data_IF_629838140016
#
_entry.id   IF_629838140016
#
_cell.length_a   1.000
_cell.length_b   1.000
_cell.length_c   1.000
_cell.angle_alpha   90.00
_cell.angle_beta   90.00
_cell.angle_gamma   90.00
#
_symmetry.space_group_name_H-M   'P 1'
#
loop_
_entity.id
_entity.type
_entity.pdbx_description
1 polymer ?
#
# COMPACT_ATOMS: atom_id res chain seq x y z
N UNK A 1 -0.30 -6.82 -10.98
CA UNK A 1 -0.81 -8.33 -10.46
C UNK A 1 -2.52 -8.23 -11.09
N UNK A 2 -2.54 -9.46 -11.41
CA UNK A 2 -3.51 -10.26 -11.94
C UNK A 2 -4.70 -10.51 -10.46
N UNK A 3 -5.98 -11.05 -11.20
CA UNK A 3 -6.73 -11.72 -9.91
C UNK A 3 -5.81 -13.26 -9.82
N UNK A 4 -5.44 -13.57 -10.28
CA UNK A 4 -4.85 -14.86 -10.47
C UNK A 4 -3.36 -15.08 -9.55
N UNK A 5 -2.87 -13.95 -8.82
CA UNK A 5 -1.72 -13.56 -8.41
C UNK A 5 -0.70 -13.83 -9.47
N UNK A 6 -0.62 -13.20 -10.61
CA UNK A 6 0.41 -13.48 -11.60
C UNK A 6 0.92 -12.06 -11.78
N UNK A 7 2.07 -11.77 -12.02
CA UNK A 7 2.86 -10.40 -12.32
C UNK A 7 3.02 -10.61 -13.70
N UNK A 8 2.72 -9.85 -14.90
CA UNK A 8 2.99 -9.65 -15.74
C UNK A 8 3.48 -8.91 -16.46
N UNK A 9 4.83 -8.58 -17.28
CA UNK A 9 5.34 -7.39 -17.70
C UNK A 9 4.99 -7.29 -18.97
N UNK A 10 4.43 -6.32 -19.71
CA UNK A 10 4.40 -6.09 -20.96
C UNK A 10 5.29 -5.01 -21.81
N UNK A 11 5.98 -5.74 -22.88
CA UNK A 11 6.58 -4.43 -23.68
C UNK A 11 5.71 -3.83 -24.62
N UNK A 12 5.70 -2.45 -24.44
CA UNK A 12 4.78 -1.67 -25.63
C UNK A 12 5.67 -0.84 -26.68
N UNK A 13 6.91 -1.16 -26.97
CA UNK A 13 7.77 -0.71 -27.88
C UNK A 13 9.28 -1.71 -28.45
N UNK A 14 9.36 -1.97 -29.73
CA UNK A 14 10.01 -2.50 -29.90
C UNK A 14 12.00 -1.79 -29.55
N UNK A 15 12.93 -2.59 -29.75
CA UNK A 15 14.33 -1.59 -29.29
C UNK A 15 15.07 -0.76 -30.23
N UNK A 16 14.04 -0.59 -31.49
CA UNK A 16 14.19 0.99 -31.98
C UNK A 16 12.93 2.03 -31.14
N UNK A 17 12.91 1.40 -30.32
CA UNK A 17 11.25 2.62 -29.57
C UNK A 17 9.98 3.04 -30.34
N UNK A 18 9.84 1.89 -31.82
CA UNK A 18 8.59 2.12 -31.92
C UNK A 18 7.56 1.68 -31.45
N UNK A 19 6.03 2.13 -31.27
CA UNK A 19 5.10 1.30 -30.91
C UNK A 19 4.55 -0.20 -31.76
N UNK A 20 4.81 -1.27 -31.12
CA UNK A 20 4.28 -2.44 -31.29
C UNK A 20 3.02 -1.93 -31.19
N UNK A 21 2.34 -3.17 -32.87
CA UNK A 21 1.01 -3.54 -33.01
C UNK A 21 -0.06 -3.39 -31.68
N UNK A 22 0.38 -4.97 -30.93
CA UNK A 22 0.17 -5.93 -29.84
C UNK A 22 1.16 -5.73 -28.51
N UNK A 23 0.78 -5.74 -27.23
CA UNK A 23 1.60 -6.08 -26.46
C UNK A 23 2.41 -7.06 -26.51
N UNK A 24 3.43 -7.20 -26.50
CA UNK A 24 4.84 -8.49 -25.82
C UNK A 24 4.64 -8.85 -24.57
N UNK A 25 4.27 -10.08 -24.38
CA UNK A 25 4.46 -10.62 -22.60
C UNK A 25 5.98 -11.22 -22.67
N UNK A 26 6.76 -10.30 -21.33
CA UNK A 26 7.76 -10.48 -21.32
C UNK A 26 8.51 -11.27 -20.28
N UNK A 27 7.34 -11.19 -19.37
CA UNK A 27 6.98 -11.81 -17.86
C UNK A 27 6.35 -12.42 -17.32
N UNK A 28 6.05 -13.47 -16.64
CA UNK A 28 5.02 -14.24 -16.36
C UNK A 28 5.18 -14.67 -14.70
N UNK A 29 4.82 -14.52 -14.23
CA UNK A 29 5.20 -14.63 -13.08
C UNK A 29 4.38 -14.91 -11.84
N UNK A 30 3.92 -16.13 -11.17
CA UNK A 30 2.95 -16.72 -10.18
C UNK A 30 3.82 -16.60 -8.93
N UNK A 31 3.54 -14.98 -8.42
CA UNK A 31 3.73 -14.51 -7.16
C UNK A 31 3.24 -15.89 -6.00
N UNK A 32 2.27 -15.87 -5.73
CA UNK A 32 1.62 -16.52 -4.82
C UNK A 32 2.80 -18.27 -4.52
N UNK A 33 2.52 -18.59 -5.57
CA UNK A 33 3.37 -19.87 -5.86
C UNK A 33 4.66 -20.09 -5.85
N UNK A 34 5.59 -18.51 -6.03
CA UNK A 34 6.65 -18.46 -5.68
C UNK A 34 7.28 -18.21 -4.18
N UNK A 35 5.92 -17.59 -3.61
CA UNK A 35 6.52 -17.34 -1.98
C UNK A 35 6.12 -18.47 -1.40
N UNK A 36 4.79 -18.75 -1.63
CA UNK A 36 4.62 -20.38 -1.17
C UNK A 36 5.83 -21.55 -1.20
N UNK A 37 6.38 -21.72 -2.55
CA UNK A 37 7.77 -22.57 -2.51
C UNK A 37 8.66 -22.05 -1.71
N UNK A 38 9.09 -20.79 -1.69
CA UNK A 38 10.16 -20.04 -0.17
C UNK A 38 9.84 -20.17 1.05
N UNK A 39 8.28 -20.34 1.49
CA UNK A 39 7.93 -20.81 2.56
C UNK A 39 7.71 -21.77 3.09
N UNK A 40 7.89 -23.24 2.27
CA UNK A 40 7.39 -24.30 2.32
C UNK A 40 5.97 -24.10 2.87
N UNK A 41 4.96 -23.39 2.81
CA UNK A 41 3.43 -23.40 3.30
C UNK A 41 2.46 -22.50 2.21
N UNK A 42 1.46 -22.73 2.36
CA UNK A 42 0.05 -22.29 1.43
C UNK A 42 -0.05 -20.96 2.07
N UNK A 43 -0.46 -19.76 1.75
CA UNK A 43 -0.89 -18.75 1.43
C UNK A 43 -2.38 -18.46 1.49
N UNK A 44 -2.84 -17.45 2.61
CA UNK A 44 -3.85 -17.31 2.79
C UNK A 44 -4.64 -16.18 2.17
N UNK A 45 -3.80 -15.49 1.87
CA UNK A 45 -3.60 -14.20 1.43
C UNK A 45 -3.59 -14.00 0.14
N UNK A 46 -4.16 -13.69 -0.83
CA UNK A 46 -3.92 -13.23 -2.48
C UNK A 46 -2.90 -11.76 -2.49
N UNK A 47 -1.84 -12.22 -3.58
CA UNK A 47 -1.57 -10.73 -4.17
C UNK A 47 -2.25 -9.77 -4.44
N UNK A 48 -1.47 -8.40 -3.67
CA UNK A 48 -2.12 -7.51 -3.99
C UNK A 48 -1.68 -6.30 -4.31
N UNK A 49 -0.50 -6.04 -3.98
CA UNK A 49 0.59 -5.14 -4.92
C UNK A 49 1.90 -5.40 -4.69
N UNK A 50 2.39 -4.81 -6.08
CA UNK A 50 4.16 -4.84 -6.69
C UNK A 50 4.24 -3.36 -6.80
N UNK A 51 5.95 -3.32 -6.42
CA UNK A 51 6.55 -2.57 -7.10
C UNK A 51 8.29 -2.85 -7.55
N UNK A 52 8.35 -2.34 -8.05
CA UNK A 52 10.15 -2.52 -8.24
C UNK A 52 10.83 -1.24 -7.66
N UNK A 53 11.88 -1.41 -6.72
CA UNK A 53 12.89 -0.59 -6.07
C UNK A 53 13.69 0.09 -7.20
N UNK A 54 14.49 0.69 -6.43
CA UNK A 54 15.72 1.27 -7.22
C UNK A 54 16.96 0.42 -7.65
N UNK A 55 16.76 -0.52 -7.06
CA UNK A 55 17.78 -1.80 -7.11
C UNK A 55 17.21 -2.71 -8.32
N UNK A 56 16.27 -2.93 -8.66
CA UNK A 56 15.54 -3.53 -9.36
C UNK A 56 14.78 -4.91 -9.32
N UNK A 57 14.67 -4.50 -7.65
CA UNK A 57 14.02 -5.59 -6.90
C UNK A 57 12.30 -5.85 -7.31
N UNK A 58 11.82 -6.60 -7.60
CA UNK A 58 10.61 -6.95 -7.50
C UNK A 58 9.55 -7.25 -5.79
N UNK A 59 9.32 -5.90 -5.37
CA UNK A 59 8.77 -6.19 -4.34
C UNK A 59 7.29 -6.61 -4.14
N UNK A 60 6.47 -7.21 -3.50
CA UNK A 60 5.22 -7.35 -3.40
C UNK A 60 4.57 -7.88 -2.03
N UNK A 61 3.19 -7.66 -1.68
CA UNK A 61 2.87 -7.64 -0.73
C UNK A 61 1.28 -8.64 -0.83
N UNK A 62 1.35 -9.21 -0.16
CA UNK A 62 -0.47 -10.27 0.06
C UNK A 62 -1.10 -9.66 1.31
N UNK A 63 -2.19 -9.68 1.04
CA UNK A 63 -3.27 -8.74 1.76
C UNK A 63 -4.69 -8.98 0.88
N UNK A 64 -5.49 -7.65 1.35
CA UNK A 64 -7.08 -7.38 1.01
C UNK A 64 -7.40 -6.45 1.93
N UNK A 65 -9.12 -6.29 1.86
CA UNK A 65 -10.05 -5.58 2.23
C UNK A 65 -10.46 -6.39 3.38
N UNK A 66 -10.11 -7.73 4.03
CA UNK A 66 -10.56 -8.30 4.93
C UNK A 66 -10.14 -9.03 6.23
N UNK A 67 -8.81 -8.56 6.01
CA UNK A 67 -7.84 -8.87 7.25
C UNK A 67 -8.16 -8.16 8.11
N UNK A 68 -8.58 -9.01 9.51
CA UNK A 68 -9.14 -7.71 10.83
C UNK A 68 -8.14 -8.60 11.86
N UNK A 69 -7.57 -7.53 12.68
CA UNK A 69 -6.55 -8.38 13.95
C UNK A 69 -6.89 -9.49 14.53
N UNK A 70 -8.82 -9.96 14.52
CA UNK A 70 -8.45 -11.13 15.40
C UNK A 70 -9.03 -11.89 14.35
N UNK A 71 -8.69 -11.83 13.31
CA UNK A 71 -8.42 -12.95 12.25
C UNK A 71 -7.22 -13.84 12.50
N UNK A 72 -7.28 -15.17 12.22
CA UNK A 72 -6.23 -15.93 11.65
C UNK A 72 -5.21 -15.93 10.57
N UNK A 73 -5.83 -14.38 9.47
CA UNK A 73 -5.44 -14.57 8.29
C UNK A 73 -4.28 -14.12 8.54
N UNK A 74 -3.00 -13.96 7.87
CA UNK A 74 -1.90 -13.69 7.35
C UNK A 74 -0.85 -13.07 6.30
N UNK A 75 -0.96 -12.22 6.20
CA UNK A 75 -0.16 -11.57 4.81
C UNK A 75 1.47 -11.75 4.95
N UNK A 76 1.75 -11.22 3.81
CA UNK A 76 3.67 -11.84 3.75
C UNK A 76 3.85 -10.19 2.89
N UNK A 77 4.90 -9.77 3.02
CA UNK A 77 6.10 -8.78 2.48
C UNK A 77 7.30 -9.77 2.00
N UNK A 78 7.48 -9.57 0.20
CA UNK A 78 8.68 -9.87 0.24
C UNK A 78 9.50 -9.28 -0.96
N UNK A 79 10.17 -9.81 -1.83
CA UNK A 79 10.54 -9.52 -3.15
C UNK A 79 11.24 -10.66 -3.70
N UNK A 80 11.39 -10.58 -5.45
CA UNK A 80 12.06 -11.09 -6.34
C UNK A 80 13.62 -10.36 -6.65
N UNK A 81 14.36 -11.00 -6.59
CA UNK A 81 16.09 -10.84 -6.47
C UNK A 81 16.18 -10.04 -7.92
N UNK A 82 16.60 -9.01 -8.05
CA UNK A 82 16.95 -8.18 -9.55
C UNK A 82 17.34 -9.28 -10.89
N UNK A 83 18.42 -9.61 -10.05
CA UNK A 83 19.17 -11.05 -11.08
C UNK A 83 18.25 -12.18 -11.45
N UNK A 84 17.16 -12.50 -10.81
CA UNK A 84 16.16 -13.83 -11.66
C UNK A 84 15.36 -12.67 -12.39
N UNK A 85 14.97 -11.59 -12.12
CA UNK A 85 13.93 -10.83 -13.22
C UNK A 85 15.00 -10.74 -14.38
N UNK A 86 16.36 -10.44 -14.54
CA UNK A 86 16.94 -10.05 -15.57
C UNK A 86 17.40 -11.30 -16.36
N UNK A 87 17.28 -12.69 -15.41
CA UNK A 87 17.60 -13.95 -16.21
C UNK A 87 15.78 -14.42 -16.88
N UNK A 88 15.33 -13.87 -16.27
CA UNK A 88 14.04 -14.28 -17.25
C UNK A 88 13.53 -13.40 -18.47
N UNK A 89 14.00 -12.19 -18.50
CA UNK A 89 13.92 -11.11 -19.35
C UNK A 89 15.42 -11.35 -20.28
N UNK A 90 16.13 -12.19 -20.18
CA UNK A 90 17.24 -12.48 -21.07
C UNK A 90 16.64 -14.05 -21.53
N UNK A 91 15.24 -14.93 -21.12
CA UNK A 91 15.18 -15.97 -21.65
C UNK A 91 16.06 -16.61 -20.99
N UNK A 92 16.25 -16.78 -19.96
CA UNK A 92 17.04 -17.43 -19.03
C UNK A 92 15.91 -18.22 -18.11
N UNK A 93 16.46 -19.56 -17.32
CA UNK A 93 15.58 -19.90 -16.39
C UNK A 93 16.31 -19.25 -14.95
N UNK A 94 15.67 -19.17 -14.18
CA UNK A 94 15.58 -18.61 -12.70
C UNK A 94 14.96 -19.25 -12.21
N UNK A 95 16.17 -19.76 -11.24
CA UNK A 95 15.22 -20.58 -9.82
C UNK A 95 14.78 -19.88 -9.30
N UNK A 96 13.47 -19.40 -8.87
CA UNK A 96 12.86 -18.68 -8.02
C UNK A 96 12.17 -18.82 -6.54
N UNK A 97 12.85 -20.47 -6.53
CA UNK A 97 13.06 -20.90 -5.11
C UNK A 97 13.85 -20.36 -3.76
N UNK A 98 15.15 -19.72 -4.68
CA UNK A 98 16.36 -19.11 -4.36
C UNK A 98 16.43 -17.26 -4.45
N UNK A 99 15.49 -17.22 -5.39
CA UNK A 99 15.70 -15.57 -5.67
C UNK A 99 14.23 -15.16 -5.37
N UNK A 100 13.25 -15.54 -4.54
CA UNK A 100 12.19 -14.96 -4.09
C UNK A 100 12.59 -15.29 -2.21
N UNK A 101 12.25 -13.96 -1.32
CA UNK A 101 12.53 -13.64 -0.37
C UNK A 101 11.28 -13.33 0.62
N UNK A 102 10.92 -13.87 1.98
CA UNK A 102 9.71 -13.64 2.20
C UNK A 102 10.03 -13.01 3.44
N UNK A 103 9.28 -11.91 3.80
CA UNK A 103 8.68 -11.64 5.21
C UNK A 103 7.21 -11.89 5.79
N UNK A 104 6.92 -12.96 7.06
CA UNK A 104 6.09 -13.08 7.31
C UNK A 104 5.23 -12.32 8.60
N UNK A 105 3.75 -11.91 8.39
CA UNK A 105 3.77 -10.68 9.35
C UNK A 105 3.01 -11.56 9.95
N UNK A 106 2.20 -10.44 10.85
CA UNK A 106 1.64 -11.24 12.56
C UNK A 106 0.61 -11.47 12.35
N UNK A 107 -0.19 -12.55 12.64
CA UNK A 107 -1.94 -13.35 12.69
C UNK A 107 -2.53 -12.11 12.80
N UNK A 108 -3.38 -11.92 11.77
CA UNK A 108 -4.59 -10.82 11.66
C UNK A 108 -3.36 -9.24 11.21
N UNK A 109 -2.37 -9.34 10.47
CA UNK A 109 -1.98 -8.54 9.91
C UNK A 109 -1.81 -8.73 8.51
N UNK A 110 -1.82 -7.87 7.52
CA UNK A 110 -1.98 -7.67 5.78
C UNK A 110 -1.68 -6.59 5.59
N UNK A 111 -1.32 -6.44 4.25
CA UNK A 111 -1.14 -5.08 3.21
C UNK A 111 -2.80 -5.03 2.92
N UNK A 112 -3.05 -3.68 2.87
CA UNK A 112 -4.22 -2.92 2.48
C UNK A 112 -4.33 -2.27 0.89
N UNK A 113 -3.35 -1.77 1.00
CA UNK A 113 -2.58 -0.98 -0.50
C UNK A 113 -1.26 -1.33 -1.29
N UNK A 114 -1.06 -0.23 -1.75
CA UNK A 114 0.15 -0.44 -2.73
C UNK A 114 1.21 -0.05 -1.82
N UNK A 115 2.66 -0.64 -2.53
CA UNK A 115 3.95 -0.51 -1.62
C UNK A 115 4.40 0.53 -2.65
N UNK A 116 4.44 1.73 -1.47
CA UNK A 116 6.15 3.00 -2.12
C UNK A 116 7.48 2.68 -2.11
N UNK A 117 7.91 2.98 -2.82
CA UNK A 117 9.58 2.52 -3.10
C UNK A 117 10.54 3.67 -3.42
N UNK A 118 11.34 3.64 -2.29
CA UNK A 118 12.08 4.92 -1.92
C UNK A 118 13.79 4.36 -2.21
N UNK A 119 14.68 4.98 -2.28
CA UNK A 119 16.16 4.80 -2.15
C UNK A 119 16.78 4.40 -0.95
N UNK A 120 15.64 4.24 -0.53
CA UNK A 120 16.25 3.56 0.95
C UNK A 120 15.44 1.86 1.72
N UNK A 121 14.82 1.79 -0.01
CA UNK A 121 13.90 0.66 0.15
C UNK A 121 12.36 0.94 0.22
N UNK A 122 11.43 -0.43 0.24
CA UNK A 122 10.18 -0.59 0.23
C UNK A 122 9.23 0.10 1.35
N UNK A 123 8.54 0.62 0.93
CA UNK A 123 7.29 1.04 2.30
C UNK A 123 6.18 0.56 2.01
N UNK A 124 5.71 0.41 3.14
CA UNK A 124 4.50 -0.70 2.93
C UNK A 124 3.67 -0.40 4.22
N UNK A 125 2.34 0.16 4.01
CA UNK A 125 1.31 0.22 4.93
C UNK A 125 0.44 -1.69 4.72
N UNK A 126 0.72 -1.73 6.39
CA UNK A 126 -0.63 -2.93 6.44
C UNK A 126 -1.54 -2.41 7.75
N UNK A 127 -2.59 -3.41 8.14
CA UNK A 127 -3.78 -2.88 8.85
C UNK A 127 -3.18 -2.54 10.29
N UNK A 128 -2.16 -2.67 10.65
CA UNK A 128 -1.63 -2.39 12.14
C UNK A 128 0.21 -1.72 12.22
N UNK A 129 0.21 -1.79 10.83
CA UNK A 129 2.14 -1.04 10.88
C UNK A 129 2.29 -0.56 9.29
N UNK A 130 3.85 0.94 9.78
CA UNK A 130 3.99 0.73 8.88
C UNK A 130 5.75 0.55 8.53
N UNK A 131 5.93 -0.03 7.88
CA UNK A 131 7.04 -1.12 7.62
C UNK A 131 8.39 -0.16 6.44
N UNK A 132 9.56 -0.03 6.95
CA UNK A 132 10.68 0.11 5.44
C UNK A 132 11.35 -1.04 5.76
N UNK A 133 11.47 -1.71 4.46
CA UNK A 133 11.96 -2.70 4.57
C UNK A 133 13.00 -2.58 3.34
N UNK A 134 14.05 -3.63 3.47
CA UNK A 134 15.27 -3.55 2.44
C UNK A 134 15.61 -4.52 1.80
N UNK A 135 15.98 -5.34 0.52
CA UNK A 135 16.54 -6.43 0.20
C UNK A 135 18.10 -6.66 0.37
N UNK A 136 18.05 -7.52 1.23
CA UNK A 136 19.44 -7.95 2.38
C UNK A 136 19.67 -9.12 2.34
N UNK A 137 19.87 -10.13 0.97
CA UNK A 137 20.11 -11.45 1.22
C UNK A 137 18.89 -12.17 2.04
N UNK A 138 17.72 -11.59 2.06
CA UNK A 138 16.83 -11.44 2.94
C UNK A 138 15.61 -10.08 2.97
N UNK A 139 14.59 -10.20 3.72
CA UNK A 139 13.75 -9.29 4.22
C UNK A 139 14.61 -8.52 5.11
N UNK A 140 14.68 -7.90 5.20
CA UNK A 140 15.39 -6.64 6.24
C UNK A 140 14.45 -5.39 6.64
N UNK A 141 13.82 -5.92 7.84
CA UNK A 141 12.81 -4.40 8.22
C UNK A 141 13.86 -3.82 9.20
N UNK A 142 14.09 -2.30 8.20
CA UNK A 142 14.53 -1.72 8.67
C UNK A 142 14.19 -0.80 9.97
N UNK A 143 12.78 -0.67 9.82
CA UNK A 143 11.65 -0.10 11.13
C UNK A 143 10.57 -0.78 10.54
N UNK A 144 9.83 -0.68 12.13
CA UNK A 144 8.31 -1.13 11.81
C UNK A 144 7.63 -0.37 13.08
N UNK A 145 7.10 0.46 12.30
CA UNK A 145 6.26 1.63 13.14
C UNK A 145 4.91 1.20 13.36
N UNK A 146 4.07 0.66 14.46
CA UNK A 146 2.72 0.83 14.90
C UNK A 146 1.99 1.74 14.67
N UNK A 147 0.93 2.13 14.27
CA UNK A 147 -0.43 2.82 14.64
C UNK A 147 -1.48 2.67 14.90
N UNK A 148 -2.45 3.89 15.18
CA UNK A 148 -3.50 3.36 15.50
C UNK A 148 -4.40 3.20 14.40
N UNK A 149 -5.75 2.47 14.29
CA UNK A 149 -6.77 2.97 13.60
C UNK A 149 -7.71 1.73 13.85
N UNK A 150 -9.12 2.53 13.74
CA UNK A 150 -10.14 1.99 14.15
C UNK A 150 -10.97 0.86 12.70
N UNK A 151 -10.61 1.29 11.58
CA UNK A 151 -10.99 0.75 10.77
C UNK A 151 -12.59 0.67 10.28
N UNK A 152 -12.49 -0.57 9.37
CA UNK A 152 -14.05 -0.53 9.22
C UNK A 152 -14.68 -1.37 10.39
N UNK A 153 -15.36 -0.51 10.92
CA UNK A 153 -16.32 -1.27 12.07
C UNK A 153 -17.71 -2.01 11.42
N UNK A 154 -17.59 -3.18 11.68
CA UNK A 154 -18.62 -4.00 10.98
C UNK A 154 -19.74 -3.46 12.35
N UNK A 155 -20.55 -3.12 11.44
CA UNK A 155 -22.21 -2.46 12.85
C UNK A 155 -23.23 -3.88 12.49
N UNK A 156 -23.51 -4.62 12.89
CA UNK A 156 -24.89 -5.18 13.12
C UNK A 156 -24.86 -5.68 12.18
N UNK A 157 -26.45 -6.18 11.96
CA UNK A 157 -27.15 -7.37 11.29
C UNK A 157 -26.65 -7.39 10.22
N UNK A 158 -26.19 -6.02 9.19
CA UNK A 158 -26.16 -6.24 7.60
C UNK A 158 -24.52 -6.10 7.19
N UNK A 159 -23.35 -6.10 8.10
CA UNK A 159 -22.23 -6.19 7.70
C UNK A 159 -21.86 -4.74 6.99
N UNK A 160 -22.76 -4.30 7.41
CA UNK A 160 -22.33 -2.49 6.86
C UNK A 160 -21.36 -1.73 8.01
N UNK A 161 -20.06 -1.76 6.94
CA UNK A 161 -19.16 -0.82 7.46
C UNK A 161 -19.58 0.70 8.22
N UNK A 162 -19.21 0.97 9.76
CA UNK A 162 -19.90 2.05 10.11
C UNK A 162 -18.30 2.82 10.61
N UNK A 163 -17.99 4.25 10.06
CA UNK A 163 -16.57 4.69 10.25
C UNK A 163 -15.61 4.46 9.58
N UNK A 164 -14.70 5.41 9.25
CA UNK A 164 -13.29 4.39 8.47
C UNK A 164 -13.43 3.84 7.38
N UNK A 165 -12.75 3.07 6.90
CA UNK A 165 -12.89 3.13 5.93
C UNK A 165 -13.35 1.61 4.88
N UNK A 166 -12.89 1.02 3.93
CA UNK A 166 -13.21 -0.55 3.52
C UNK A 166 -12.72 -1.69 4.14
N UNK A 167 -11.68 -1.04 4.83
CA UNK A 167 -10.89 -1.84 5.58
C UNK A 167 -10.23 -1.38 7.09
N UNK A 168 -9.71 -2.34 7.73
CA UNK A 168 -8.86 -2.26 8.81
C UNK A 168 -7.40 -1.60 8.59
N UNK A 169 -7.53 -0.24 9.01
CA UNK A 169 -6.37 0.31 8.77
C UNK A 169 -6.25 1.45 8.07
N UNK A 170 -4.81 1.82 7.71
CA UNK A 170 -5.21 3.56 7.07
C UNK A 170 -5.76 3.55 5.81
N UNK A 171 -6.26 2.55 4.90
CA UNK A 171 -6.80 2.50 3.64
C UNK A 171 -6.23 3.37 2.32
N UNK A 172 -4.68 3.51 2.46
CA UNK A 172 -4.34 3.90 1.79
C UNK A 172 -2.45 3.72 1.28
N UNK A 173 -1.97 3.80 0.41
CA UNK A 173 -0.76 4.19 -0.08
C UNK A 173 -0.06 5.12 0.37
N UNK A 174 1.05 4.32 1.19
CA UNK A 174 2.11 5.66 1.88
C UNK A 174 2.72 6.44 0.62
N UNK A 175 2.36 7.79 0.65
CA UNK A 175 3.19 8.38 0.20
C UNK A 175 4.59 9.37 0.61
N UNK A 176 5.57 9.59 -0.24
CA UNK A 176 7.22 9.63 0.70
C UNK A 176 7.76 11.09 -0.42
N UNK A 177 8.47 11.54 0.34
CA UNK A 177 9.15 12.76 0.41
C UNK A 177 11.17 11.88 0.16
N UNK A 178 11.98 12.32 -0.05
CA UNK A 178 12.86 11.72 0.60
C UNK A 178 13.47 12.06 2.04
N UNK A 179 12.78 13.03 2.91
CA UNK A 179 12.60 12.65 4.52
C UNK A 179 11.34 12.33 5.16
N UNK A 180 10.24 11.98 4.45
CA UNK A 180 9.10 11.87 5.23
C UNK A 180 8.57 10.60 4.29
N UNK A 181 7.72 9.54 5.34
CA UNK A 181 6.58 8.33 5.30
C UNK A 181 5.32 9.02 5.39
N UNK A 182 4.44 9.72 4.62
CA UNK A 182 2.76 10.12 5.10
C UNK A 182 1.67 9.48 4.41
N UNK A 183 1.01 8.99 5.20
CA UNK A 183 -0.29 8.28 5.45
C UNK A 183 -1.25 8.96 6.15
N UNK A 184 -2.49 8.29 6.22
CA UNK A 184 -3.31 8.47 6.98
C UNK A 184 -3.94 7.28 7.71
N UNK A 185 -4.22 7.31 9.35
CA UNK A 185 -4.34 6.44 9.89
C UNK A 185 -5.55 5.44 10.02
N UNK A 186 -6.56 6.48 9.30
CA UNK A 186 -8.04 6.28 9.76
C UNK A 186 -8.57 5.51 11.08
N UNK A 187 -7.94 6.17 12.00
CA UNK A 187 -8.55 6.52 13.28
C UNK A 187 -9.81 7.08 13.19
N UNK A 188 -10.56 7.43 15.03
CA UNK A 188 -11.21 8.31 15.03
C UNK A 188 -10.78 9.33 16.11
N UNK A 189 -10.13 10.50 16.19
CA UNK A 189 -10.72 11.14 14.84
C UNK A 189 -9.52 10.25 13.84
N UNK A 190 -9.39 10.68 12.54
CA UNK A 190 -8.25 10.46 11.54
C UNK A 190 -7.19 11.11 11.48
N UNK A 191 -6.37 10.90 11.37
CA UNK A 191 -4.92 12.10 11.81
C UNK A 191 -4.37 11.33 10.22
N UNK A 192 -3.57 12.72 9.77
CA UNK A 192 -2.03 12.61 8.78
C UNK A 192 -0.99 11.97 9.40
N UNK A 193 -0.56 11.01 9.24
CA UNK A 193 0.90 10.78 9.98
C UNK A 193 1.75 11.75 8.98
N UNK A 194 3.46 11.29 9.60
CA UNK A 194 4.82 11.69 9.03
C UNK A 194 5.29 10.97 10.01
N UNK A 195 6.14 9.98 9.13
CA UNK A 195 7.29 9.47 9.80
C UNK A 195 8.65 9.95 9.31
N UNK A 196 9.38 9.86 10.28
CA UNK A 196 10.81 10.21 9.88
C UNK A 196 11.38 8.63 8.86
N UNK A 197 11.64 9.39 7.66
CA UNK A 197 11.92 8.04 6.57
C UNK A 197 13.05 7.33 6.55
N UNK A 198 14.06 7.92 7.86
CA UNK A 198 15.20 7.06 8.07
C UNK A 198 15.26 6.07 9.72
N UNK A 199 14.28 6.31 10.54
CA UNK A 199 14.04 6.02 11.85
C UNK A 199 12.56 5.38 11.71
N UNK A 200 12.05 5.70 10.91
CA UNK A 200 10.34 5.42 11.18
C UNK A 200 9.51 6.46 12.49
N UNK A 201 10.54 7.21 12.97
CA UNK A 201 9.64 7.64 14.47
C UNK A 201 8.24 8.88 13.45
N UNK A 202 7.07 8.89 14.05
CA UNK A 202 5.98 9.42 13.95
C UNK A 202 6.92 10.89 14.33
N UNK A 203 6.84 11.67 13.48
CA UNK A 203 7.17 13.48 13.39
C UNK A 203 6.54 14.63 13.58
N UNK A 204 4.95 13.40 13.33
CA UNK A 204 4.13 14.51 13.29
C UNK A 204 3.01 13.94 12.90
N UNK A 205 1.88 13.69 14.00
CA UNK A 205 0.26 13.65 13.59
C UNK A 205 -0.44 14.54 13.79
N UNK A 206 -1.31 14.61 12.91
CA UNK A 206 -2.10 15.95 12.73
C UNK A 206 -3.64 15.91 12.40
N UNK A 207 -4.97 15.80 13.03
CA UNK A 207 -6.36 15.53 12.83
C UNK A 207 -6.65 15.93 11.31
N UNK A 208 -6.90 15.56 10.88
CA UNK A 208 -7.59 15.77 9.43
C UNK A 208 -9.26 15.89 9.09
N UNK A 209 -9.81 16.42 8.02
CA UNK A 209 -11.50 16.77 7.77
C UNK A 209 -11.89 16.57 9.23
N UNK A 210 -11.79 17.23 10.18
CA UNK A 210 -12.39 17.84 11.84
C UNK A 210 -13.43 18.75 11.69
N UNK A 211 -13.07 19.54 10.48
CA UNK A 211 -14.00 21.04 10.20
C UNK A 211 -15.53 20.42 9.25
N UNK A 212 -15.54 19.22 9.36
CA UNK A 212 -17.08 18.72 8.50
C UNK A 212 -18.36 18.83 9.25
N UNK A 213 -19.17 19.62 8.23
CA UNK A 213 -20.68 19.45 9.05
C UNK A 213 -21.36 18.08 9.86
N UNK A 214 -21.79 18.35 10.88
CA UNK A 214 -22.68 17.47 11.56
C UNK A 214 -23.68 16.88 10.73
N UNK A 215 -23.06 15.09 11.58
CA UNK A 215 -23.31 14.28 10.54
C UNK A 215 -22.66 13.76 9.40
N UNK A 216 -21.18 14.41 9.03
CA UNK A 216 -20.71 13.71 8.25
C UNK A 216 -19.53 12.74 8.64
N UNK A 217 -19.36 11.30 7.97
CA UNK A 217 -18.16 10.79 8.69
C UNK A 217 -16.85 10.75 7.65
N UNK A 218 -16.03 10.50 8.60
CA UNK A 218 -14.73 10.67 7.87
C UNK A 218 -14.11 9.19 7.47
N UNK A 219 -13.21 8.63 6.37
CA UNK A 219 -12.93 7.47 5.41
C UNK A 219 -11.94 8.01 4.64
N UNK A 220 -10.75 7.74 4.26
CA UNK A 220 -9.29 7.75 3.87
C UNK A 220 -9.19 6.73 3.15
N UNK A 221 -9.48 6.44 1.85
CA UNK A 221 -9.00 4.87 0.96
C UNK A 221 -8.03 5.51 -0.19
N UNK A 222 -7.73 7.04 -0.02
CA UNK A 222 -6.61 7.41 -1.31
C UNK A 222 -5.35 8.01 -0.61
N UNK A 223 -4.12 7.17 -1.23
CA UNK A 223 -3.11 8.31 -0.89
C UNK A 223 -2.75 9.61 -0.78
N UNK A 224 -2.33 10.39 0.36
CA UNK A 224 -2.48 11.51 0.32
C UNK A 224 -1.35 12.23 -0.77
N UNK A 225 -1.47 13.20 -1.60
CA UNK A 225 -1.04 13.78 -2.50
C UNK A 225 -0.15 15.26 -1.83
N UNK A 226 1.37 14.93 -1.83
CA UNK A 226 2.33 15.64 -1.50
C UNK A 226 3.16 16.22 -2.35
N UNK A 227 3.55 17.42 -2.15
CA UNK A 227 4.28 18.38 -2.74
C UNK A 227 5.19 18.63 -1.68
N UNK A 228 6.65 18.33 -2.03
CA UNK A 228 7.69 19.21 -1.39
C UNK A 228 8.36 19.87 -2.41
N UNK A 229 8.69 21.26 -1.31
CA UNK A 229 9.30 22.21 -2.46
C UNK A 229 10.66 22.16 -2.32
N UNK A 230 11.57 21.33 -1.67
CA UNK A 230 12.61 21.39 -1.31
C UNK A 230 13.21 22.68 -0.56
N UNK A 231 12.45 23.43 -0.06
CA UNK A 231 13.04 24.50 0.74
C UNK A 231 12.39 24.46 2.21
N UNK A 232 11.70 23.22 2.44
CA UNK A 232 11.71 22.80 3.64
C UNK A 232 9.83 22.86 3.89
N UNK A 233 9.11 23.09 2.79
CA UNK A 233 7.74 23.32 3.29
C UNK A 233 7.23 21.90 2.75
N UNK A 234 6.76 20.65 2.88
CA UNK A 234 5.59 19.74 2.49
C UNK A 234 4.46 20.30 2.84
N UNK A 235 3.31 20.28 1.55
CA UNK A 235 2.26 20.69 1.16
C UNK A 235 1.56 18.93 0.77
N UNK A 236 0.38 18.97 1.79
CA UNK A 236 -0.14 17.37 1.72
C UNK A 236 -2.06 17.59 1.28
N UNK A 237 -2.63 16.93 0.62
CA UNK A 237 -3.69 17.26 -0.03
C UNK A 237 -4.42 16.14 0.76
N UNK A 238 -5.57 16.00 1.66
CA UNK A 238 -5.79 14.53 2.19
C UNK A 238 -7.76 14.80 1.83
N UNK A 239 -8.51 13.57 0.89
CA UNK A 239 -9.23 13.79 0.50
C UNK A 239 -10.68 12.54 1.15
N UNK A 240 -11.86 13.58 1.82
CA UNK A 240 -12.50 12.61 2.52
C UNK A 240 -13.41 11.45 1.51
N UNK A 241 -13.10 10.22 1.22
CA UNK A 241 -13.88 9.24 0.57
C UNK A 241 -14.77 8.31 1.02
N UNK A 242 -15.65 9.04 2.14
CA UNK A 242 -16.62 7.84 2.74
C UNK A 242 -17.93 8.35 2.01
N UNK A 243 -18.35 7.23 2.03
CA UNK A 243 -19.73 7.37 0.74
C UNK A 243 -19.13 7.33 -0.62
N UNK A 244 -18.45 7.29 -1.24
CA UNK A 244 -17.80 7.45 -2.18
C UNK A 244 -17.96 6.28 -2.99
N UNK A 245 -17.51 5.24 -2.68
CA UNK A 245 -17.29 3.79 -2.79
C UNK A 245 -19.26 3.13 -3.26
N UNK A 246 -19.64 3.52 -1.98
CA UNK A 246 -21.02 3.15 -2.33
C UNK A 246 -21.78 3.49 -3.19
N UNK A 247 -21.61 4.90 -3.50
CA UNK A 247 -21.96 5.58 -5.16
C UNK A 247 -21.91 5.12 -6.46
N UNK A 248 -20.65 3.98 -6.51
CA UNK A 248 -20.27 3.24 -7.39
C UNK A 248 -21.14 1.91 -7.41
N UNK A 249 -21.59 1.47 -6.49
CA UNK A 249 -21.97 0.13 -5.98
C UNK A 249 -24.15 0.76 -6.08
N UNK A 250 -24.21 1.83 -5.93
CA UNK A 250 -25.73 2.74 -4.96
C UNK A 250 -26.51 2.60 -6.12
N UNK A 251 -27.55 2.21 -5.64
CA UNK A 251 -28.78 2.51 -6.17
C UNK A 251 -28.85 3.94 -7.38
N UNK A 252 -28.68 3.93 -8.56
CA UNK A 252 -28.70 4.88 -9.27
C UNK A 252 -30.00 5.92 -9.26
N UNK A 253 -30.69 5.95 -8.12
CA UNK A 253 -31.68 6.29 -7.33
C UNK A 253 -31.33 6.79 -5.93
N UNK A 254 -30.74 6.35 -5.33
CA UNK A 254 -30.69 7.14 -3.89
C UNK A 254 -30.06 8.66 -3.85
N UNK A 255 -30.74 9.52 -3.54
CA UNK A 255 -30.38 10.74 -3.08
C UNK A 255 -29.50 10.96 -2.15
N UNK A 256 -28.26 10.31 -2.32
CA UNK A 256 -26.87 10.93 -1.87
C UNK A 256 -26.13 11.48 -2.47
N UNK A 257 -26.38 12.58 -2.58
CA UNK A 257 -25.30 13.84 -2.78
C UNK A 257 -23.75 13.21 -1.75
N UNK A 258 -22.80 12.56 -2.54
CA UNK A 258 -21.54 12.91 -2.41
C UNK A 258 -20.88 13.62 -2.22
N UNK A 259 -20.70 14.86 -0.90
CA UNK A 259 -20.34 15.41 -1.35
C UNK A 259 -18.39 14.91 -0.77
N UNK A 260 -17.45 15.19 -1.80
CA UNK A 260 -15.88 15.22 -1.16
C UNK A 260 -15.12 16.67 -0.80
N UNK A 261 -15.06 16.27 0.32
CA UNK A 261 -13.89 17.54 0.66
C UNK A 261 -12.63 17.18 0.38
N UNK A 262 -11.96 18.24 0.08
CA UNK A 262 -10.29 18.28 -0.08
C UNK A 262 -9.51 19.10 0.95
N UNK A 263 -8.94 18.70 1.53
CA UNK A 263 -8.38 20.09 2.22
C UNK A 263 -6.58 19.88 2.17
N UNK A 264 -6.56 20.98 2.33
CA UNK A 264 -4.71 21.31 2.28
C UNK A 264 -3.96 21.27 3.59
N UNK A 265 -3.19 20.61 3.63
CA UNK A 265 -2.47 20.54 5.14
C UNK A 265 -1.15 21.46 4.66
N UNK A 266 -0.63 22.39 5.11
CA UNK A 266 1.06 22.96 5.15
C UNK A 266 1.74 22.51 6.24
N UNK A 267 2.90 21.75 5.91
CA UNK A 267 3.64 21.24 6.93
C UNK A 267 4.90 21.93 7.38
N UNK A 268 4.84 23.07 7.09
CA UNK A 268 6.38 23.66 7.35
C UNK A 268 6.84 23.94 8.66
N UNK A 269 6.07 23.43 10.03
CA UNK A 269 6.95 22.91 11.56
C UNK A 269 7.46 21.34 11.17
N UNK A 270 7.73 21.12 9.69
CA UNK A 270 8.58 19.70 9.64
C UNK A 270 9.92 20.57 9.60
N UNK A 271 10.33 22.24 9.37
CA UNK A 271 11.05 22.52 8.92
C UNK A 271 12.77 22.04 10.00
N UNK A 272 13.69 22.09 9.81
CA UNK A 272 15.08 21.75 10.38
C UNK A 272 15.23 22.39 11.42
#
# INVERSE_FOLDING_TARGET
PTSNNHVLMLRATDEAGNVLPEFEKVLDIDIKAAAEAALGKELTQNLLSVVFDYDGNLWFATGGFRIYPEREQQGVLGYIAHSAIEAILNGEQADLSKAVFVHELTPGEGAENGIAASKDGAVILTNQNCYLLRANNGVEAVWCTPYESVGAKVSGENDKTTGGGLAWGGGCSPSLTPDLVMFTDNADPVKLLALDMKTGKIVASLPVLDDLPEGYQVAVENSAIVYDDSEGTVSTIVCNWFGAGSAGLADPNSDSSIQSYANIYDMNWLTK
#
